data_IF_090009820653
#
_entry.id   IF_090009820653
#
_cell.length_a   1.000
_cell.length_b   1.000
_cell.length_c   1.000
_cell.angle_alpha   90.00
_cell.angle_beta   90.00
_cell.angle_gamma   90.00
#
_symmetry.space_group_name_H-M   'P 1'
#
loop_
_entity.id
_entity.type
_entity.pdbx_description
1 polymer ?
#
# COMPACT_ATOMS: atom_id res chain seq x y z
N UNK A 1 24.72 -1.72 16.18
CA UNK A 1 23.92 -3.05 15.99
C UNK A 1 21.91 -2.37 15.83
N UNK A 2 21.77 -2.58 14.62
CA UNK A 2 20.25 -2.61 14.48
C UNK A 2 19.28 -3.61 14.83
N UNK A 3 17.91 -2.79 15.51
CA UNK A 3 16.70 -3.85 15.61
C UNK A 3 17.03 -5.10 14.83
N UNK A 4 16.83 -4.97 13.68
CA UNK A 4 17.37 -5.87 12.60
C UNK A 4 18.14 -7.15 12.75
N UNK A 5 19.71 -6.69 12.79
CA UNK A 5 20.59 -7.23 13.48
C UNK A 5 20.77 -8.12 14.32
N UNK A 6 19.82 -7.83 15.49
CA UNK A 6 19.98 -8.13 16.97
C UNK A 6 18.59 -9.00 16.60
N UNK A 7 17.56 -8.85 16.22
CA UNK A 7 16.47 -10.10 16.10
C UNK A 7 17.00 -11.14 15.22
N UNK A 8 17.61 -11.02 13.96
CA UNK A 8 18.62 -11.71 12.42
C UNK A 8 19.88 -12.77 13.57
N UNK A 9 20.32 -12.09 14.53
CA UNK A 9 21.56 -12.83 15.25
C UNK A 9 21.02 -13.41 16.16
N UNK A 10 19.58 -13.14 17.19
CA UNK A 10 19.13 -13.66 18.04
C UNK A 10 18.46 -15.26 17.13
N UNK A 11 17.80 -15.41 16.01
CA UNK A 11 17.21 -16.38 15.42
C UNK A 11 18.05 -17.27 14.78
N UNK A 12 19.71 -16.44 14.75
CA UNK A 12 20.65 -17.33 13.84
C UNK A 12 21.11 -18.36 15.30
N UNK A 13 21.53 -17.77 16.34
CA UNK A 13 21.97 -18.83 17.36
C UNK A 13 21.12 -18.76 18.86
N UNK A 14 19.83 -18.36 18.68
CA UNK A 14 19.02 -19.09 19.60
C UNK A 14 17.43 -18.80 19.40
N UNK A 15 16.65 -18.60 20.24
CA UNK A 15 15.32 -18.40 19.79
C UNK A 15 14.31 -16.86 19.13
N UNK A 16 14.31 -16.20 19.81
CA UNK A 16 14.41 -15.21 19.10
C UNK A 16 14.64 -13.73 20.57
N UNK A 17 13.86 -12.49 20.15
CA UNK A 17 14.37 -11.71 21.17
C UNK A 17 13.25 -11.86 22.28
N UNK A 18 13.61 -11.25 23.22
CA UNK A 18 12.33 -11.66 23.97
C UNK A 18 11.47 -10.90 24.47
N UNK A 19 10.23 -11.24 24.18
CA UNK A 19 8.62 -10.46 24.70
C UNK A 19 8.83 -10.29 25.86
N UNK A 20 8.00 -9.19 26.42
CA UNK A 20 7.52 -8.67 27.48
C UNK A 20 6.27 -8.24 27.66
N UNK A 21 6.02 -9.24 28.53
CA UNK A 21 4.62 -9.58 28.97
C UNK A 21 3.24 -8.52 29.98
N UNK A 22 4.00 -8.15 30.75
CA UNK A 22 3.65 -7.86 32.42
C UNK A 22 4.76 -6.98 32.51
N UNK A 23 4.28 -5.84 33.60
CA UNK A 23 5.43 -5.16 34.17
C UNK A 23 6.62 -5.45 35.17
N UNK A 24 6.24 -6.85 35.65
CA UNK A 24 7.19 -7.40 36.52
C UNK A 24 8.53 -8.12 35.82
N UNK A 25 8.32 -8.44 34.59
CA UNK A 25 8.94 -9.09 33.54
C UNK A 25 9.70 -7.53 32.72
N UNK A 26 8.96 -6.70 32.88
CA UNK A 26 9.49 -5.20 32.00
C UNK A 26 10.82 -4.76 33.41
N UNK A 27 10.62 -4.69 34.37
CA UNK A 27 11.18 -4.39 35.94
C UNK A 27 12.96 -5.30 35.86
N UNK A 28 12.52 -6.46 35.82
CA UNK A 28 13.62 -7.56 35.43
C UNK A 28 14.36 -7.77 33.97
N UNK A 29 13.85 -7.06 33.19
CA UNK A 29 14.52 -6.88 32.16
C UNK A 29 15.15 -5.80 32.55
N UNK A 30 15.16 -4.47 32.90
CA UNK A 30 15.63 -3.10 33.32
C UNK A 30 16.77 -3.54 34.20
N UNK A 31 16.62 -4.40 34.98
CA UNK A 31 17.80 -5.09 36.09
C UNK A 31 18.72 -5.88 35.47
N UNK A 32 18.47 -6.25 34.32
CA UNK A 32 19.61 -7.01 33.47
C UNK A 32 20.38 -6.30 32.96
N UNK A 33 19.51 -5.07 32.43
CA UNK A 33 20.83 -3.94 31.37
C UNK A 33 21.54 -2.86 31.74
N UNK A 34 22.94 -2.93 31.80
CA UNK A 34 23.59 -2.31 32.40
C UNK A 34 23.42 -0.69 31.94
N UNK A 35 23.96 -0.13 33.42
CA UNK A 35 23.55 1.54 33.54
C UNK A 35 24.18 2.23 32.01
N UNK A 36 23.60 2.58 31.47
CA UNK A 36 24.46 3.70 30.00
C UNK A 36 23.92 2.45 29.04
N UNK A 37 23.65 1.32 28.66
CA UNK A 37 23.37 0.69 28.10
C UNK A 37 22.16 0.00 27.29
N UNK A 38 22.12 0.00 26.02
CA UNK A 38 20.34 -0.42 25.01
C UNK A 38 20.79 -1.87 25.08
N UNK A 39 19.48 -2.39 25.21
CA UNK A 39 18.74 -3.66 24.66
C UNK A 39 17.87 -4.11 23.76
N UNK A 40 17.67 -4.35 22.61
CA UNK A 40 16.74 -4.78 22.05
C UNK A 40 16.06 -5.92 22.66
N UNK A 41 14.86 -5.55 22.37
CA UNK A 41 13.15 -6.62 23.17
C UNK A 41 12.75 -7.00 21.74
N UNK A 42 12.02 -7.89 21.84
CA UNK A 42 11.54 -8.41 20.64
C UNK A 42 9.91 -8.02 20.27
N UNK A 43 9.87 -6.41 21.14
CA UNK A 43 8.82 -5.68 20.34
C UNK A 43 9.19 -4.55 18.92
N UNK A 44 8.60 -4.32 17.71
CA UNK A 44 8.79 -4.12 16.86
C UNK A 44 7.28 -2.94 16.74
N UNK A 45 7.28 -2.04 15.95
CA UNK A 45 6.69 -0.97 15.17
C UNK A 45 6.66 -1.64 13.99
N UNK A 46 5.04 -1.98 14.03
CA UNK A 46 4.44 -2.77 12.43
C UNK A 46 3.76 -1.29 11.49
N UNK A 47 4.25 -1.31 10.20
CA UNK A 47 3.71 0.03 9.48
C UNK A 47 2.69 -0.73 8.80
N UNK A 48 2.38 -1.82 9.17
CA UNK A 48 1.36 -2.39 8.03
C UNK A 48 0.15 -2.50 9.13
N UNK A 49 -0.98 -2.59 8.77
CA UNK A 49 -2.50 -2.38 9.54
C UNK A 49 -3.12 -3.65 8.72
N UNK A 50 -3.91 -4.46 9.47
CA UNK A 50 -4.65 -5.29 8.83
C UNK A 50 -6.27 -4.14 8.80
N UNK A 51 -7.07 -4.80 7.90
CA UNK A 51 -8.34 -3.55 7.27
C UNK A 51 -9.20 -3.71 8.67
N UNK A 52 -9.07 -4.83 9.00
CA UNK A 52 -10.16 -4.99 10.64
C UNK A 52 -9.55 -4.25 11.58
N UNK A 53 -8.43 -3.45 11.54
CA UNK A 53 -7.78 -2.85 12.73
C UNK A 53 -6.99 -3.97 13.51
N UNK A 54 -6.51 -5.12 13.37
CA UNK A 54 -6.22 -6.18 14.10
C UNK A 54 -4.64 -5.69 13.98
N UNK A 55 -3.71 -6.65 14.53
CA UNK A 55 -1.95 -6.22 14.82
C UNK A 55 -1.92 -7.51 14.43
N UNK A 56 -0.91 -8.12 12.94
CA UNK A 56 -0.41 -9.48 13.66
C UNK A 56 0.84 -9.29 12.85
N UNK A 57 2.03 -9.80 13.38
CA UNK A 57 3.55 -9.95 12.71
C UNK A 57 3.91 -10.84 11.55
N UNK A 58 2.52 -11.95 11.40
CA UNK A 58 2.60 -13.12 10.07
C UNK A 58 3.02 -12.27 8.51
N UNK A 59 4.43 -12.16 8.29
CA UNK A 59 4.49 -11.86 6.67
C UNK A 59 4.99 -12.77 5.61
N UNK A 60 4.09 -13.10 4.72
CA UNK A 60 4.33 -13.43 3.34
C UNK A 60 4.90 -12.86 2.15
N UNK A 61 5.66 -12.44 2.20
CA UNK A 61 6.34 -11.59 1.39
C UNK A 61 7.06 -12.68 0.19
N UNK A 62 6.75 -12.38 -1.27
CA UNK A 62 7.59 -12.95 -2.01
C UNK A 62 9.13 -12.51 -1.57
N UNK A 63 10.21 -13.43 -2.60
CA UNK A 63 11.69 -12.74 -2.25
C UNK A 63 11.98 -11.94 -3.05
N UNK A 64 11.06 -10.77 -3.29
CA UNK A 64 11.42 -9.49 -4.27
C UNK A 64 10.85 -9.03 -2.91
N UNK A 65 11.51 -8.15 -1.99
CA UNK A 65 11.30 -6.63 -1.19
C UNK A 65 10.40 -5.97 -2.22
N UNK A 66 9.46 -5.42 -1.68
CA UNK A 66 8.61 -4.16 -2.24
C UNK A 66 9.47 -3.11 -2.49
N UNK A 67 9.80 -2.54 -3.72
CA UNK A 67 10.34 -1.00 -3.56
C UNK A 67 8.90 -0.28 -3.11
N UNK A 68 9.48 0.26 -2.17
CA UNK A 68 8.73 1.22 -1.33
C UNK A 68 8.54 2.45 -2.43
N UNK A 69 7.29 2.16 -2.93
CA UNK A 69 6.80 3.61 -3.91
C UNK A 69 5.84 4.43 -3.07
N UNK A 70 5.83 6.06 -3.44
CA UNK A 70 5.28 6.41 -2.24
C UNK A 70 3.74 6.77 -2.42
N UNK A 71 3.41 5.39 -2.57
CA UNK A 71 2.32 5.74 -1.85
C UNK A 71 1.19 4.62 -0.81
N UNK A 72 -0.21 4.54 -0.55
CA UNK A 72 -0.75 3.99 0.29
C UNK A 72 -0.56 2.46 -0.23
N UNK A 73 0.44 1.90 0.53
CA UNK A 73 0.82 0.43 -0.04
C UNK A 73 0.07 -0.38 0.48
N UNK A 74 -0.87 -1.05 0.01
CA UNK A 74 -2.20 -2.27 0.16
C UNK A 74 -1.71 -3.91 -0.32
N UNK A 75 -1.52 -4.85 0.82
CA UNK A 75 -1.19 -5.84 0.32
C UNK A 75 -2.60 -6.56 0.12
N UNK A 76 -1.71 -7.51 -1.25
CA UNK A 76 -3.34 -8.28 -1.81
C UNK A 76 -2.74 -9.73 -2.11
N UNK A 77 -4.08 -10.53 -1.95
CA UNK A 77 -3.65 -12.20 -2.35
C UNK A 77 -4.09 -12.47 -3.40
N UNK A 78 -3.44 -12.69 -4.67
CA UNK A 78 -4.14 -13.28 -5.68
C UNK A 78 -3.68 -14.59 -6.21
N UNK A 79 -4.54 -15.44 -6.84
CA UNK A 79 -4.44 -16.67 -7.43
C UNK A 79 -2.70 -18.22 -6.99
N UNK A 80 -3.05 -17.76 -5.35
CA UNK A 80 -1.40 -17.78 -4.63
C UNK A 80 0.05 -17.32 -5.07
N UNK A 81 -0.52 -16.28 -5.67
CA UNK A 81 0.41 -15.48 -6.99
C UNK A 81 -0.55 -14.19 -7.52
N UNK A 82 0.16 -12.81 -7.49
CA UNK A 82 -0.33 -11.72 -7.57
C UNK A 82 -0.93 -10.84 -8.80
N UNK A 83 -1.91 -10.33 -8.95
CA UNK A 83 -2.57 -9.90 -10.47
C UNK A 83 -2.52 -8.03 -10.18
N UNK A 84 -2.06 -7.45 -10.93
CA UNK A 84 -1.98 -6.22 -11.19
C UNK A 84 -3.02 -5.49 -11.77
N UNK A 85 -3.24 -4.02 -11.40
CA UNK A 85 -4.60 -3.24 -12.03
C UNK A 85 -3.37 -1.89 -12.26
N UNK A 86 -3.27 -1.93 -13.51
CA UNK A 86 -2.14 -0.81 -14.09
C UNK A 86 -3.09 0.37 -14.60
N UNK A 87 -2.64 2.07 -14.22
CA UNK A 87 -3.04 3.10 -14.35
C UNK A 87 -2.50 3.34 -15.26
N UNK A 88 -2.63 4.42 -16.20
CA UNK A 88 -1.82 4.79 -17.12
C UNK A 88 -2.32 6.33 -16.81
N UNK A 89 -1.53 7.13 -16.51
CA UNK A 89 -1.25 8.63 -16.04
C UNK A 89 -1.21 9.21 -17.54
N UNK A 90 -1.99 10.03 -18.21
CA UNK A 90 -1.73 10.49 -19.35
C UNK A 90 -1.47 11.94 -19.33
N UNK A 91 -0.84 12.87 -18.89
CA UNK A 91 -0.35 14.38 -19.00
C UNK A 91 -0.55 15.19 -20.05
N UNK A 92 -1.02 16.09 -20.51
CA UNK A 92 -0.63 16.65 -21.84
C UNK A 92 -0.87 18.00 -21.57
N UNK A 93 -0.55 19.00 -22.38
CA UNK A 93 -0.47 20.23 -22.07
C UNK A 93 -1.22 21.47 -22.63
N UNK A 94 -2.13 20.34 -23.31
CA UNK A 94 -3.32 20.86 -24.21
C UNK A 94 -4.76 19.92 -23.41
N UNK A 95 -5.77 20.81 -23.79
CA UNK A 95 -7.44 20.50 -23.15
C UNK A 95 -7.93 19.11 -23.68
N UNK A 96 -7.65 18.28 -22.72
CA UNK A 96 -8.05 16.77 -22.79
C UNK A 96 -9.69 16.73 -22.79
N UNK A 97 -9.74 17.37 -22.30
CA UNK A 97 -11.93 17.58 -21.94
C UNK A 97 -12.40 17.23 -23.27
N UNK A 98 -12.01 17.43 -24.90
CA UNK A 98 -12.38 17.42 -25.89
C UNK A 98 -12.76 15.58 -25.93
N UNK A 99 -13.76 15.23 -26.09
CA UNK A 99 -14.46 13.85 -26.28
C UNK A 99 -14.26 13.09 -27.13
N UNK A 100 -13.85 13.97 -28.55
CA UNK A 100 -12.46 13.34 -29.67
C UNK A 100 -11.56 12.70 -29.11
N UNK A 101 -10.49 13.48 -28.52
CA UNK A 101 -9.32 13.37 -28.18
C UNK A 101 -9.20 12.03 -27.60
N UNK A 102 -10.39 12.35 -26.45
CA UNK A 102 -10.54 10.80 -25.46
C UNK A 102 -10.65 9.91 -26.18
N UNK A 103 -11.73 9.66 -26.91
CA UNK A 103 -12.21 8.27 -28.02
C UNK A 103 -10.78 8.34 -28.50
N UNK A 104 -10.10 9.02 -29.42
CA UNK A 104 -9.20 8.50 -30.12
C UNK A 104 -7.95 8.04 -29.43
N UNK A 105 -7.92 8.28 -27.80
CA UNK A 105 -6.39 7.64 -27.48
C UNK A 105 -7.09 6.37 -26.53
N UNK A 106 -8.39 6.20 -26.24
CA UNK A 106 -8.73 4.79 -25.73
C UNK A 106 -8.40 4.27 -26.74
N UNK A 107 -9.24 4.38 -28.01
CA UNK A 107 -9.17 3.59 -29.36
C UNK A 107 -7.71 3.34 -29.43
N UNK A 108 -6.47 3.92 -29.53
CA UNK A 108 -5.21 3.35 -29.75
C UNK A 108 -5.03 2.65 -28.56
N UNK A 109 -5.37 3.49 -27.92
CA UNK A 109 -4.32 2.16 -26.26
C UNK A 109 -4.98 0.72 -26.50
N UNK A 110 -6.00 0.97 -26.63
CA UNK A 110 -7.12 -0.60 -26.77
C UNK A 110 -6.49 -1.32 -27.70
N UNK A 111 -6.60 -0.82 -29.47
CA UNK A 111 -5.86 -1.55 -30.22
C UNK A 111 -4.02 -2.29 -29.98
N UNK A 112 -3.95 -1.30 -29.61
CA UNK A 112 -2.38 -1.43 -29.18
C UNK A 112 -2.30 -2.45 -27.68
N UNK A 113 -3.07 -2.64 -26.60
CA UNK A 113 -3.46 -4.09 -26.23
C UNK A 113 -3.92 -4.97 -26.91
N UNK A 114 -4.35 -5.19 -27.52
CA UNK A 114 -4.72 -6.44 -28.61
C UNK A 114 -3.89 -6.68 -29.43
N UNK A 115 -3.43 -6.11 -30.11
CA UNK A 115 -1.91 -5.95 -30.48
C UNK A 115 -0.93 -7.06 -29.83
N UNK A 116 -0.89 -6.52 -28.61
CA UNK A 116 0.10 -7.38 -27.64
C UNK A 116 -0.56 -8.60 -26.86
N UNK A 117 -1.88 -9.01 -27.72
CA UNK A 117 -2.34 -10.52 -26.90
C UNK A 117 -3.30 -10.43 -25.77
N UNK A 118 -3.66 -8.88 -25.50
CA UNK A 118 -4.51 -8.91 -24.22
C UNK A 118 -5.95 -8.43 -25.11
N UNK A 119 -6.59 -9.45 -24.72
CA UNK A 119 -7.76 -9.32 -25.14
C UNK A 119 -9.25 -9.36 -24.36
N UNK A 120 -8.51 -9.43 -22.92
CA UNK A 120 -10.08 -9.81 -21.83
C UNK A 120 -9.40 -8.24 -21.07
N UNK A 121 -9.86 -6.94 -21.56
CA UNK A 121 -9.75 -5.78 -20.88
C UNK A 121 -10.79 -4.61 -21.05
N UNK A 122 -10.82 -3.89 -20.11
CA UNK A 122 -11.99 -2.81 -20.07
C UNK A 122 -11.26 -1.13 -19.94
N UNK A 123 -11.45 -0.71 -20.75
CA UNK A 123 -10.78 1.06 -20.06
C UNK A 123 -11.54 1.62 -19.80
N UNK A 124 -11.31 2.46 -19.19
CA UNK A 124 -12.42 3.61 -18.17
C UNK A 124 -11.35 4.74 -18.31
N UNK A 125 -12.03 5.76 -19.04
CA UNK A 125 -11.48 7.29 -18.74
C UNK A 125 -12.19 8.00 -17.84
N UNK A 126 -11.20 8.72 -16.80
CA UNK A 126 -11.55 9.41 -15.65
C UNK A 126 -10.43 10.85 -15.48
N UNK A 127 -11.36 11.73 -16.18
CA UNK A 127 -10.36 13.27 -15.45
C UNK A 127 -10.47 13.69 -14.14
N UNK A 128 -9.23 13.84 -13.45
CA UNK A 128 -9.05 14.16 -12.54
C UNK A 128 -9.17 15.61 -12.80
N UNK A 129 -10.13 16.03 -11.87
CA UNK A 129 -10.74 17.61 -11.88
C UNK A 129 -11.40 18.22 -12.51
N UNK A 130 -12.74 17.33 -12.36
CA UNK A 130 -14.27 18.47 -12.33
C UNK A 130 -14.94 19.43 -11.33
N UNK A 131 -14.55 20.25 -11.57
CA UNK A 131 -15.20 20.98 -10.83
C UNK A 131 -16.50 21.05 -10.25
N UNK A 132 -17.05 21.10 -9.03
CA UNK A 132 -18.16 21.01 -9.24
C UNK A 132 -19.22 21.76 -9.54
N UNK A 133 -20.14 21.46 -10.49
CA UNK A 133 -21.10 22.40 -11.21
C UNK A 133 -22.50 22.81 -9.74
N UNK A 134 -22.47 23.79 -9.38
CA UNK A 134 -23.20 24.05 -8.92
C UNK A 134 -24.77 23.84 -8.75
N UNK A 135 -25.55 23.35 -7.80
CA UNK A 135 -26.61 23.04 -7.87
C UNK A 135 -27.76 23.80 -7.84
N UNK A 136 -28.71 24.35 -8.63
CA UNK A 136 -29.47 25.10 -8.84
C UNK A 136 -30.24 25.22 -7.75
N UNK A 137 -31.34 25.68 -6.72
CA UNK A 137 -32.08 25.02 -5.55
C UNK A 137 -33.27 25.17 -6.60
N UNK A 138 -34.24 23.87 -6.03
CA UNK A 138 -35.59 24.41 -7.07
C UNK A 138 -36.08 25.53 -6.86
N UNK A 139 -36.72 25.64 -7.73
CA UNK A 139 -37.90 26.69 -8.26
C UNK A 139 -39.63 26.02 -8.27
N UNK A 140 -39.84 26.27 -7.32
CA UNK A 140 -41.27 26.49 -6.76
C UNK A 140 -42.33 26.68 -7.96
N UNK A 141 -43.41 25.97 -7.76
CA UNK A 141 -44.29 26.07 -8.96
C UNK A 141 -45.46 27.09 -7.58
N UNK A 142 -45.53 28.28 -8.26
CA UNK A 142 -46.98 28.61 -7.89
C UNK A 142 -47.78 29.10 -8.96
N UNK A 143 -49.30 29.08 -9.16
CA UNK A 143 -50.25 28.49 -10.40
C UNK A 143 -49.69 29.98 -11.21
#
# INVERSE_FOLDING_TARGET
>A
MNWSDAHSYCRKHHTDLLSVRNQAENQEVQSMVPEGKLAWIGLFQDSWKWSDGSYSSFRYLSQEQPVLGEGPNCAHVYDRKWNKKTFVRISADFDMSDPAVQQQIVSQLEAKMRNMGITDFKINWKMSGQQKQPKQPPIEFTC
#
